data_IF_613703278494
#
_entry.id   IF_613703278494
#
_cell.length_a   1.000
_cell.length_b   1.000
_cell.length_c   1.000
_cell.angle_alpha   90.00
_cell.angle_beta   90.00
_cell.angle_gamma   90.00
#
_symmetry.space_group_name_H-M   'P 1'
#
loop_
_entity.id
_entity.type
_entity.pdbx_description
1 polymer ?
#
# COMPACT_ATOMS: atom_id res chain seq x y z
N UNK A 1 13.20 7.30 -6.79
CA UNK A 1 12.34 7.66 -8.37
C UNK A 1 10.95 7.88 -8.13
N UNK A 2 10.08 8.65 -7.60
CA UNK A 2 9.13 9.38 -7.49
C UNK A 2 8.35 10.11 -8.39
N UNK A 3 6.66 10.44 -8.34
CA UNK A 3 5.71 11.34 -9.09
C UNK A 3 5.48 11.49 -7.77
N UNK A 4 4.78 13.38 -7.86
CA UNK A 4 3.71 14.26 -7.07
C UNK A 4 2.77 14.40 -7.68
N UNK A 5 1.09 13.88 -7.61
CA UNK A 5 0.20 14.00 -8.51
C UNK A 5 -1.27 14.66 -7.58
N UNK A 6 -2.29 14.38 -8.12
CA UNK A 6 -3.39 14.84 -7.55
C UNK A 6 -3.96 13.78 -7.15
N UNK A 7 -5.23 13.57 -6.51
CA UNK A 7 -5.54 12.57 -6.32
C UNK A 7 -6.91 12.25 -7.13
N UNK A 8 -7.19 13.17 -7.97
CA UNK A 8 -8.20 13.01 -9.31
C UNK A 8 -7.23 12.55 -10.85
N UNK A 9 -6.20 12.26 -10.35
CA UNK A 9 -5.75 12.01 -11.50
C UNK A 9 -5.66 10.36 -11.93
N UNK A 10 -6.20 9.92 -13.53
CA UNK A 10 -6.49 8.86 -13.44
C UNK A 10 -5.25 7.84 -13.79
N UNK A 11 -5.24 6.44 -13.23
CA UNK A 11 -4.05 5.68 -13.30
C UNK A 11 -3.53 5.50 -14.57
N UNK A 12 -4.24 5.27 -15.87
CA UNK A 12 -3.78 4.76 -17.02
C UNK A 12 -2.92 5.82 -17.87
N UNK A 13 -3.59 7.39 -17.34
CA UNK A 13 -3.44 8.85 -18.13
C UNK A 13 -1.59 8.95 -17.46
N UNK A 14 -1.45 8.65 -16.13
CA UNK A 14 -0.40 8.90 -15.33
C UNK A 14 0.33 7.64 -16.11
N UNK A 15 0.48 6.47 -15.85
CA UNK A 15 1.21 5.56 -16.79
C UNK A 15 1.81 5.97 -18.62
N UNK A 16 0.65 6.13 -19.33
CA UNK A 16 1.34 6.75 -20.38
C UNK A 16 2.02 7.62 -20.11
N UNK A 17 1.96 8.78 -19.32
CA UNK A 17 3.00 10.21 -19.44
C UNK A 17 3.91 9.19 -18.67
N UNK A 18 4.30 8.91 -17.82
CA UNK A 18 5.38 7.72 -17.19
C UNK A 18 6.10 7.06 -18.33
N UNK A 19 5.39 6.49 -19.26
CA UNK A 19 6.00 5.84 -20.14
C UNK A 19 7.05 6.23 -20.70
N UNK A 20 7.06 7.63 -21.45
CA UNK A 20 8.02 8.54 -22.04
C UNK A 20 8.70 8.58 -21.05
N UNK A 21 8.88 8.27 -20.03
CA UNK A 21 10.55 8.35 -18.91
C UNK A 21 10.65 6.88 -18.68
N UNK A 22 10.58 5.56 -18.93
CA UNK A 22 10.89 4.64 -18.88
C UNK A 22 10.40 4.33 -17.03
N UNK A 23 9.66 4.56 -16.36
CA UNK A 23 8.65 4.31 -15.54
C UNK A 23 7.44 3.93 -15.50
N UNK A 24 6.74 3.57 -14.41
CA UNK A 24 5.24 3.43 -14.40
C UNK A 24 5.23 3.26 -13.05
N UNK A 25 3.64 3.55 -12.93
CA UNK A 25 2.89 2.67 -11.00
C UNK A 25 2.73 1.71 -11.39
N UNK A 26 3.02 0.81 -10.43
CA UNK A 26 3.16 -0.53 -10.90
C UNK A 26 1.23 -1.51 -10.42
N UNK A 27 1.25 -0.59 -9.10
CA UNK A 27 0.01 -1.50 -8.58
C UNK A 27 -1.43 -1.58 -10.04
N UNK A 28 -1.60 -2.22 -10.34
CA UNK A 28 -3.21 -2.45 -10.87
C UNK A 28 -4.30 -2.56 -10.87
N UNK A 29 -5.52 -2.50 -11.66
CA UNK A 29 -6.68 -2.69 -11.13
C UNK A 29 -7.70 -3.39 -12.21
N UNK A 30 -8.59 -4.06 -12.07
CA UNK A 30 -9.00 -4.78 -13.63
C UNK A 30 -9.59 -3.54 -14.10
N UNK A 31 -10.45 -2.61 -13.51
CA UNK A 31 -11.04 -1.29 -13.79
C UNK A 31 -9.70 0.27 -13.94
N UNK A 32 -8.76 -0.36 -14.31
CA UNK A 32 -7.49 0.49 -14.39
C UNK A 32 -7.56 1.90 -15.46
N UNK A 33 -8.84 1.86 -16.28
CA UNK A 33 -8.91 3.41 -17.04
C UNK A 33 -10.51 4.06 -16.55
N UNK A 34 -10.48 3.96 -15.45
CA UNK A 34 -11.32 3.99 -14.75
C UNK A 34 -10.84 4.89 -13.30
N UNK A 35 -10.05 4.01 -12.92
CA UNK A 35 -9.32 4.61 -11.27
C UNK A 35 -8.64 5.58 -11.43
N UNK A 36 -9.31 6.32 -10.39
CA UNK A 36 -8.30 7.99 -9.79
C UNK A 36 -7.56 7.58 -8.64
N UNK A 37 -6.10 8.19 -8.93
CA UNK A 37 -5.57 7.71 -7.82
C UNK A 37 -5.86 8.10 -5.70
N UNK A 38 -6.60 8.57 -6.04
CA UNK A 38 -7.14 8.89 -4.46
C UNK A 38 -7.92 7.96 -4.31
N UNK A 39 -9.14 7.32 -5.32
CA UNK A 39 -9.52 6.14 -4.71
C UNK A 39 -8.49 4.94 -4.70
N UNK A 40 -7.88 4.99 -5.60
CA UNK A 40 -6.20 3.76 -5.26
C UNK A 40 -6.17 3.76 -3.57
N UNK A 41 -5.69 4.93 -3.35
CA UNK A 41 -4.90 5.27 -2.00
C UNK A 41 -6.08 4.88 -0.79
N UNK A 42 -7.28 5.52 -1.46
CA UNK A 42 -8.24 5.20 -0.24
C UNK A 42 -8.35 3.55 -0.04
N UNK A 43 -8.71 3.13 -1.15
CA UNK A 43 -9.30 1.63 -0.99
C UNK A 43 -7.86 0.82 -0.80
N UNK A 44 -6.36 1.37 -0.66
CA UNK A 44 -5.37 0.02 -0.65
C UNK A 44 -5.65 -0.54 -2.19
N UNK A 45 -5.70 -0.15 -3.06
CA UNK A 45 -5.89 -0.98 -4.49
C UNK A 45 -5.11 -1.84 -5.04
N UNK A 46 -5.04 -2.61 -5.07
CA UNK A 46 -4.57 -4.29 -6.18
C UNK A 46 -5.10 -4.89 -6.72
N UNK A 47 -3.95 -5.11 -8.09
CA UNK A 47 -4.71 -6.78 -8.88
C UNK A 47 -3.49 -7.51 -9.31
N UNK A 48 -3.67 -8.08 -10.17
CA UNK A 48 -3.27 -9.09 -10.52
C UNK A 48 -1.89 -9.62 -10.41
N UNK A 49 -0.88 -8.26 -10.80
CA UNK A 49 0.34 -7.92 -10.76
C UNK A 49 0.74 -7.68 -9.60
N UNK A 50 0.36 -7.48 -8.07
CA UNK A 50 0.41 -7.73 -6.86
C UNK A 50 1.61 -8.52 -6.30
N UNK A 51 1.64 -9.52 -7.26
CA UNK A 51 3.18 -10.09 -6.29
C UNK A 51 4.20 -9.56 -6.94
N UNK A 52 4.35 -9.03 -7.76
CA UNK A 52 5.76 -8.16 -8.21
C UNK A 52 6.04 -6.91 -7.90
N UNK A 53 4.87 -5.75 -7.52
CA UNK A 53 4.48 -4.82 -7.73
C UNK A 53 3.92 -4.06 -6.54
N UNK A 54 3.24 -4.92 -5.59
CA UNK A 54 2.88 -4.73 -4.18
C UNK A 54 1.20 -3.93 -4.32
N UNK A 55 0.88 -3.58 -3.30
CA UNK A 55 -0.45 -3.06 -3.41
C UNK A 55 -0.08 -1.51 -3.21
N UNK A 56 -1.52 -0.57 -3.32
CA UNK A 56 -0.66 1.12 -3.54
C UNK A 56 -0.12 1.43 -2.67
N UNK A 57 -0.34 0.77 -1.29
CA UNK A 57 -0.44 0.89 0.93
C UNK A 57 1.56 1.02 0.07
N UNK A 58 2.19 0.08 -0.64
CA UNK A 58 3.64 -0.40 -0.76
C UNK A 58 3.98 0.75 -1.31
N UNK A 59 3.75 1.84 -2.62
CA UNK A 59 4.24 2.43 -3.13
C UNK A 59 4.16 3.92 -3.17
N UNK A 60 2.93 4.12 -1.94
CA UNK A 60 2.78 5.39 -0.86
C UNK A 60 3.96 6.32 -0.25
N UNK A 61 4.70 7.15 -0.82
CA UNK A 61 5.82 7.41 -0.16
C UNK A 61 5.32 8.62 0.88
N UNK A 62 4.52 9.56 0.24
CA UNK A 62 3.93 10.71 1.57
C UNK A 62 2.61 10.80 0.27
N UNK A 63 1.52 11.35 1.95
CA UNK A 63 0.63 12.32 1.60
C UNK A 63 0.88 13.36 2.13
N UNK A 64 -0.19 14.33 1.50
CA UNK A 64 -0.15 16.07 1.70
C UNK A 64 -2.10 15.96 1.94
N UNK A 65 -2.86 16.14 2.94
CA UNK A 65 -3.86 16.25 3.06
C UNK A 65 -4.40 17.51 4.39
N UNK A 66 -5.85 17.55 4.62
CA UNK A 66 -6.38 18.38 5.04
C UNK A 66 -7.56 16.75 6.12
N UNK A 67 -7.00 17.93 7.29
CA UNK A 67 -7.39 17.12 8.66
C UNK A 67 -9.08 17.87 8.98
N UNK A 68 -9.84 16.80 9.74
CA UNK A 68 -11.08 17.35 10.25
C UNK A 68 -11.01 19.32 10.78
N UNK A 69 -10.26 19.50 11.29
CA UNK A 69 -10.23 20.62 11.99
C UNK A 69 -9.94 21.86 10.94
N UNK A 70 -9.29 21.10 9.67
CA UNK A 70 -8.94 22.59 8.33
C UNK A 70 -7.33 22.32 8.08
N UNK A 71 -6.52 21.95 9.10
CA UNK A 71 -5.07 22.06 9.28
C UNK A 71 -4.71 20.86 7.68
N UNK A 72 -3.92 21.70 7.23
CA UNK A 72 -2.78 21.12 6.07
C UNK A 72 -1.39 20.43 6.52
N UNK A 73 -1.53 18.85 6.82
CA UNK A 73 -0.46 18.17 6.97
C UNK A 73 -0.13 17.02 6.16
N UNK A 74 1.57 17.43 5.78
CA UNK A 74 2.01 16.22 5.06
C UNK A 74 2.47 14.81 6.39
N UNK A 75 1.82 13.99 6.10
CA UNK A 75 2.44 12.59 6.63
C UNK A 75 3.48 11.61 4.83
N UNK A 76 4.63 11.47 5.66
CA UNK A 76 5.78 10.96 5.13
C UNK A 76 6.20 10.15 6.45
N UNK A 77 7.49 9.67 5.90
CA UNK A 77 8.86 9.17 6.64
C UNK A 77 9.16 10.12 7.52
N UNK A 78 9.09 9.88 8.58
CA UNK A 78 9.43 10.45 9.96
C UNK A 78 11.00 9.70 10.61
N UNK A 79 11.93 10.82 10.56
CA UNK A 79 12.79 10.30 11.50
C UNK A 79 12.73 10.24 13.38
N UNK A 80 13.54 9.65 13.61
CA UNK A 80 13.36 9.97 15.33
C UNK A 80 13.16 11.64 15.68
N UNK A 81 14.14 12.41 15.11
CA UNK A 81 13.98 13.70 15.55
C UNK A 81 12.61 14.82 15.12
N UNK A 82 12.03 14.15 13.83
CA UNK A 82 11.02 14.39 13.04
C UNK A 82 10.03 13.85 13.94
N UNK A 83 9.48 12.87 15.20
CA UNK A 83 8.59 12.49 15.41
C UNK A 83 8.51 13.28 16.41
N UNK A 84 9.60 13.25 17.26
CA UNK A 84 10.01 14.26 18.65
C UNK A 84 9.31 15.68 18.40
N UNK A 85 9.58 16.06 17.08
CA UNK A 85 8.78 17.64 16.82
C UNK A 85 7.39 17.41 16.66
N UNK A 86 7.15 16.44 16.03
CA UNK A 86 5.66 16.17 15.75
C UNK A 86 4.60 15.52 16.82
N UNK A 87 5.32 15.39 17.79
CA UNK A 87 4.49 14.87 18.97
C UNK A 87 4.61 16.09 20.28
N UNK A 88 5.37 17.12 20.07
CA UNK A 88 5.71 18.00 20.85
C UNK A 88 4.36 19.16 20.58
N UNK A 89 3.92 19.21 19.06
CA UNK A 89 3.12 19.97 18.88
C UNK A 89 1.40 20.36 19.18
N UNK A 90 0.98 21.31 19.51
CA UNK A 90 0.06 21.68 20.26
C UNK A 90 -1.09 22.26 19.20
N UNK A 91 -1.34 20.96 18.23
CA UNK A 91 -2.40 21.03 17.52
C UNK A 91 -3.02 19.34 17.11
N UNK A 92 -4.13 19.34 16.16
CA UNK A 92 -4.62 18.28 15.94
C UNK A 92 -3.49 16.99 15.79
N UNK A 93 -2.61 17.45 14.81
CA UNK A 93 -1.49 16.52 13.61
C UNK A 93 -0.32 16.13 15.20
N UNK A 94 -0.14 16.75 16.37
CA UNK A 94 0.06 16.32 17.17
C UNK A 94 -0.38 15.34 17.99
N UNK A 95 -1.65 15.72 18.31
CA UNK A 95 -2.39 14.51 19.04
C UNK A 95 -2.36 13.22 18.30
N UNK A 96 -2.57 13.59 17.19
CA UNK A 96 -2.34 12.21 16.47
C UNK A 96 -1.47 11.36 16.63
N UNK A 97 -0.34 12.01 16.55
CA UNK A 97 0.97 11.57 16.57
C UNK A 97 1.25 10.87 18.38
N UNK A 98 1.23 11.93 18.79
CA UNK A 98 0.32 11.23 20.84
C UNK A 98 -0.03 9.67 20.67
N UNK A 99 -1.28 10.18 20.07
CA UNK A 99 -1.90 9.18 20.06
C UNK A 99 -1.75 7.66 19.57
N UNK A 100 -1.35 7.79 18.39
CA UNK A 100 -0.97 6.68 17.93
C UNK A 100 0.40 6.52 18.53
N UNK A 101 1.12 6.96 19.55
CA UNK A 101 2.04 6.40 19.89
C UNK A 101 2.35 5.85 21.23
N UNK A 102 0.85 6.09 22.28
CA UNK A 102 0.23 5.88 23.19
C UNK A 102 -0.10 4.56 22.95
N UNK A 103 -0.92 4.30 21.70
CA UNK A 103 -1.63 2.96 21.56
C UNK A 103 -0.89 1.75 21.20
N UNK A 104 0.18 2.01 20.06
CA UNK A 104 1.26 1.36 19.77
C UNK A 104 1.93 1.17 20.76
N UNK A 105 2.61 1.59 21.51
CA UNK A 105 3.12 1.21 22.98
C UNK A 105 2.41 0.52 23.41
N UNK A 106 1.62 0.53 24.05
CA UNK A 106 0.92 -0.14 24.64
C UNK A 106 0.97 -1.93 24.37
N UNK A 107 1.61 -2.94 25.64
CA UNK A 107 1.90 -3.77 24.89
C UNK A 107 0.73 -5.28 24.78
N UNK A 108 -0.66 -4.94 25.15
CA UNK A 108 -1.80 -5.51 25.44
C UNK A 108 -2.72 -5.00 23.86
N UNK A 109 -2.04 -3.96 23.72
CA UNK A 109 -2.75 -3.27 22.25
C UNK A 109 -1.40 -3.99 20.90
N UNK A 110 -0.28 -4.05 21.43
CA UNK A 110 0.73 -4.88 20.77
C UNK A 110 0.05 -6.37 20.73
N UNK A 111 -0.04 -7.17 20.91
CA UNK A 111 -0.20 -8.41 21.25
C UNK A 111 -1.94 -8.71 20.30
N UNK A 112 -2.84 -7.74 20.62
CA UNK A 112 -4.36 -7.88 19.69
C UNK A 112 -3.80 -7.78 18.57
N UNK A 113 -3.15 -6.84 18.11
CA UNK A 113 -2.77 -6.53 16.84
C UNK A 113 -2.00 -7.50 15.82
N UNK A 114 -1.19 -8.50 16.93
CA UNK A 114 -0.54 -9.57 16.25
C UNK A 114 -1.24 -10.59 16.13
N UNK A 115 -2.07 -10.75 16.96
CA UNK A 115 -3.29 -12.04 17.28
C UNK A 115 -4.42 -11.89 15.99
N UNK A 116 -4.86 -10.60 15.90
CA UNK A 116 -6.34 -10.42 15.40
C UNK A 116 -5.99 -10.03 13.70
N UNK A 117 -4.78 -8.98 13.18
CA UNK A 117 -4.10 -9.58 12.25
C UNK A 117 -3.90 -10.50 10.90
N UNK A 118 -4.22 -10.67 10.00
CA UNK A 118 -3.55 -11.74 9.10
C UNK A 118 -1.89 -11.81 9.42
N UNK A 119 -1.66 -13.07 9.36
CA UNK A 119 0.17 -13.65 8.68
C UNK A 119 0.37 -13.00 7.85
N UNK A 120 2.17 -12.31 8.40
CA UNK A 120 2.88 -11.64 7.96
C UNK A 120 3.04 -12.06 6.07
N UNK A 121 2.74 -13.56 5.70
CA UNK A 121 2.80 -13.77 4.72
C UNK A 121 1.77 -13.60 3.88
N UNK A 122 0.39 -13.13 4.36
CA UNK A 122 -0.58 -12.18 3.54
C UNK A 122 -0.16 -10.99 3.21
N UNK A 123 0.07 -10.77 1.74
CA UNK A 123 0.65 -9.40 1.83
C UNK A 123 -0.32 -8.71 0.77
N UNK A 124 -1.19 -9.03 -0.09
CA UNK A 124 -2.28 -8.82 0.02
C UNK A 124 -3.58 -8.49 0.27
N UNK A 125 -3.60 -7.45 1.38
CA UNK A 125 -5.26 -7.69 2.32
C UNK A 125 -5.46 -5.86 1.77
N UNK A 126 -6.73 -5.80 2.49
CA UNK A 126 -7.73 -4.53 2.87
C UNK A 126 -8.63 -4.63 3.64
N UNK A 127 -7.87 -5.10 5.00
CA UNK A 127 -8.82 -4.90 5.60
C UNK A 127 -9.04 -4.21 6.77
N UNK A 128 -9.38 -2.95 6.77
CA UNK A 128 -9.76 -1.74 7.88
C UNK A 128 -7.91 -1.34 7.91
N UNK A 129 -8.33 -0.61 8.95
CA UNK A 129 -6.75 0.77 8.98
C UNK A 129 -5.67 -0.69 9.61
N UNK A 130 -4.82 -0.31 8.88
CA UNK A 130 -3.21 -1.01 8.36
C UNK A 130 -2.53 -0.76 10.05
N UNK A 131 -2.76 -0.89 11.16
CA UNK A 131 -1.62 -0.33 12.44
C UNK A 131 -1.14 -1.12 12.42
N UNK A 132 -1.56 -2.40 12.06
CA UNK A 132 0.19 -3.60 12.35
C UNK A 132 0.84 -2.89 11.04
N UNK A 133 0.78 -2.40 10.36
CA UNK A 133 2.02 -1.91 8.99
C UNK A 133 2.79 -0.81 10.23
N UNK A 134 1.99 -0.09 10.77
CA UNK A 134 2.54 1.11 11.69
C UNK A 134 3.54 0.73 13.08
N UNK A 135 3.12 -0.65 13.54
CA UNK A 135 3.89 -1.10 14.42
C UNK A 135 5.05 -1.79 14.05
N UNK A 136 4.93 -2.48 12.84
CA UNK A 136 5.96 -2.82 12.04
C UNK A 136 6.65 -1.69 11.56
N UNK A 137 6.70 -0.67 12.03
CA UNK A 137 8.04 0.53 11.82
C UNK A 137 8.60 1.10 13.08
N UNK A 138 9.55 1.85 12.82
CA UNK A 138 10.37 2.55 13.82
C UNK A 138 9.68 3.02 14.36
N UNK A 139 9.47 3.46 15.90
CA UNK A 139 10.71 2.92 16.63
C UNK A 139 9.71 1.58 17.45
N UNK A 140 8.71 0.66 17.01
CA UNK A 140 8.11 -0.43 17.35
C UNK A 140 9.06 -1.33 16.97
N UNK A 141 9.46 -1.64 15.97
CA UNK A 141 10.68 -2.50 15.52
C UNK A 141 12.05 -2.14 15.05
N UNK A 142 12.93 -2.66 15.63
CA UNK A 142 14.23 -2.06 15.56
C UNK A 142 14.53 -1.99 13.88
N UNK A 143 14.01 -3.34 13.47
CA UNK A 143 14.46 -3.89 11.59
C UNK A 143 13.67 -2.90 10.46
N UNK A 144 12.43 -2.17 11.81
CA UNK A 144 11.47 -1.38 10.77
C UNK A 144 11.84 -0.48 9.22
N UNK A 145 11.13 0.22 8.99
CA UNK A 145 11.20 1.40 7.70
C UNK A 145 10.96 2.50 8.66
N UNK A 146 11.52 3.70 8.34
CA UNK A 146 10.77 4.95 9.33
C UNK A 146 9.53 5.07 9.63
N UNK A 147 9.11 5.53 10.79
CA UNK A 147 7.87 5.81 10.80
C UNK A 147 6.74 6.22 9.81
N UNK A 148 5.41 6.09 9.27
CA UNK A 148 4.85 6.85 8.11
C UNK A 148 3.30 6.21 8.48
N UNK A 149 2.75 7.58 8.60
CA UNK A 149 1.36 7.61 8.75
C UNK A 149 0.45 7.45 7.70
N UNK A 150 1.45 8.07 6.27
CA UNK A 150 0.63 7.82 5.05
C UNK A 150 0.23 6.03 4.72
N UNK A 151 0.75 5.82 5.11
CA UNK A 151 0.70 3.84 5.33
C UNK A 151 -0.97 3.38 6.14
N UNK A 152 -1.00 4.21 7.04
CA UNK A 152 -2.70 4.05 7.99
C UNK A 152 -3.47 4.69 6.44
N UNK A 153 -3.01 5.97 5.93
CA UNK A 153 -3.99 6.83 5.46
C UNK A 153 -4.51 5.88 3.99
N UNK A 154 -3.58 5.24 3.18
CA UNK A 154 -3.48 4.09 2.31
C UNK A 154 -4.71 2.88 2.97
N UNK A 155 -5.52 2.56 2.11
CA UNK A 155 -6.87 1.81 3.11
C UNK A 155 -7.80 2.49 3.99
N UNK A 156 -7.49 3.90 3.92
CA UNK A 156 -8.53 4.51 5.29
C UNK A 156 -9.70 4.53 4.36
N UNK A 157 -10.22 4.84 3.31
CA UNK A 157 -11.35 5.07 2.73
C UNK A 157 -11.55 6.26 2.77
N UNK A 158 -11.09 7.37 3.33
CA UNK A 158 -11.38 8.74 2.98
C UNK A 158 -11.77 9.22 4.32
N UNK A 159 -11.93 8.43 5.41
CA UNK A 159 -12.89 8.81 6.89
C UNK A 159 -11.37 9.02 7.36
N UNK A 160 -10.23 9.26 7.85
CA UNK A 160 -9.70 9.43 8.35
C UNK A 160 -8.41 11.15 8.26
N UNK A 161 -8.58 11.53 6.90
CA UNK A 161 -8.75 12.87 6.42
C UNK A 161 -8.13 12.79 4.47
N UNK A 162 -8.53 14.42 4.29
CA UNK A 162 -9.00 14.16 2.83
C UNK A 162 -7.49 14.81 2.04
N UNK A 163 -7.41 14.00 0.96
CA UNK A 163 -6.00 13.75 0.87
C UNK A 163 -5.95 14.73 -0.35
N UNK A 164 -5.02 15.74 -0.59
CA UNK A 164 -4.78 16.57 -1.55
C UNK A 164 -3.80 16.75 -2.38
N UNK A 165 -2.68 15.55 -2.08
CA UNK A 165 -1.52 15.17 -2.94
C UNK A 165 -0.72 14.42 -2.68
N UNK A 166 -0.68 13.41 -3.75
CA UNK A 166 -0.18 11.99 -3.40
C UNK A 166 1.40 11.92 -3.60
N UNK A 167 2.33 11.64 -3.20
CA UNK A 167 3.79 10.93 -3.67
C UNK A 167 4.34 9.71 -3.82
N UNK A 168 3.82 9.04 -4.93
CA UNK A 168 4.38 7.65 -5.26
C UNK A 168 6.07 7.01 -5.53
N UNK A 169 6.17 6.28 -5.32
CA UNK A 169 7.31 5.65 -5.97
C UNK A 169 6.50 4.75 -7.19
N UNK A 170 8.19 4.70 -8.24
CA UNK A 170 7.59 4.26 -9.45
C UNK A 170 8.73 3.05 -9.75
N UNK A 171 7.95 2.28 -10.60
CA UNK A 171 8.91 1.36 -10.94
C UNK A 171 9.71 1.27 -12.78
N UNK A 172 10.70 0.81 -13.10
CA UNK A 172 11.14 0.72 -13.85
C UNK A 172 9.76 -0.17 -15.15
N UNK A 173 9.61 -0.04 -16.56
CA UNK A 173 8.63 -0.67 -17.12
C UNK A 173 8.95 -1.89 -17.20
N UNK A 174 7.90 -2.57 -17.16
CA UNK A 174 8.38 -4.54 -17.50
C UNK A 174 8.84 -4.49 -18.58
N UNK A 175 9.29 -6.13 -18.61
CA UNK A 175 9.93 -5.84 -19.91
C UNK A 175 9.05 -5.86 -21.46
N UNK A 176 9.52 -5.88 -22.25
CA UNK A 176 8.46 -5.84 -23.84
C UNK A 176 8.02 -7.01 -24.10
N UNK A 177 8.90 -8.32 -23.75
CA UNK A 177 8.27 -9.68 -24.10
C UNK A 177 7.83 -10.08 -22.75
N UNK A 178 6.88 -10.74 -22.82
CA UNK A 178 6.48 -11.34 -21.52
C UNK A 178 5.53 -12.71 -22.01
N UNK A 179 5.68 -13.46 -20.89
CA UNK A 179 5.22 -14.86 -21.73
C UNK A 179 3.90 -15.63 -21.05
N UNK A 180 3.13 -15.66 -21.17
CA UNK A 180 2.19 -16.13 -20.36
C UNK A 180 2.00 -17.78 -20.06
N UNK A 181 1.74 -18.51 -19.49
CA UNK A 181 2.10 -20.12 -19.76
C UNK A 181 0.42 -20.51 -18.72
N UNK A 182 -0.36 -21.28 -19.54
CA UNK A 182 -1.38 -21.85 -18.93
C UNK A 182 -1.53 -23.01 -18.84
N UNK A 183 -1.31 -23.53 -17.72
CA UNK A 183 -1.16 -24.82 -17.15
C UNK A 183 -2.55 -25.61 -16.57
N UNK A 184 -2.96 -26.56 -17.17
CA UNK A 184 -3.85 -27.51 -16.68
C UNK A 184 -4.06 -28.51 -16.11
N UNK A 185 -4.99 -28.68 -14.83
CA UNK A 185 -4.74 -29.68 -13.55
C UNK A 185 -6.10 -30.77 -13.63
N UNK A 186 -6.30 -31.76 -13.44
CA UNK A 186 -7.16 -32.61 -13.06
C UNK A 186 -8.22 -32.20 -11.66
N UNK A 187 -6.98 -31.41 -11.00
CA UNK A 187 -8.69 -31.03 -9.73
C UNK A 187 -8.05 -29.60 -9.30
N UNK A 188 -8.60 -28.88 -8.13
CA UNK A 188 -8.68 -27.12 -7.71
C UNK A 188 -7.21 -28.13 -6.88
N UNK A 189 -7.18 -28.94 -6.48
CA UNK A 189 -6.00 -29.21 -5.02
C UNK A 189 -4.78 -29.75 -5.93
N UNK A 190 -4.62 -29.86 -7.24
CA UNK A 190 -3.54 -30.10 -8.26
C UNK A 190 -3.07 -28.54 -7.91
N UNK A 191 -3.46 -27.58 -8.26
CA UNK A 191 -3.50 -26.23 -9.00
C UNK A 191 -2.95 -25.85 -7.85
N UNK A 192 -3.99 -25.94 -6.89
CA UNK A 192 -3.31 -25.21 -5.52
C UNK A 192 -1.85 -25.57 -4.83
N UNK A 193 -1.96 -26.86 -4.93
CA UNK A 193 -0.63 -27.46 -4.67
C UNK A 193 0.82 -26.51 -5.93
N UNK A 194 0.53 -27.01 -6.77
CA UNK A 194 1.38 -26.14 -7.92
C UNK A 194 2.05 -24.79 -7.68
N UNK A 195 0.88 -24.33 -7.27
CA UNK A 195 1.09 -22.93 -6.90
C UNK A 195 2.79 -22.36 -5.43
N UNK A 196 2.69 -23.09 -5.02
CA UNK A 196 4.09 -23.03 -3.68
C UNK A 196 5.44 -23.33 -5.06
N UNK A 197 5.52 -24.30 -5.50
CA UNK A 197 6.85 -24.55 -6.55
C UNK A 197 7.04 -23.21 -7.42
N UNK A 198 5.98 -22.94 -8.03
CA UNK A 198 5.47 -21.78 -9.00
C UNK A 198 6.27 -20.38 -8.39
N UNK A 199 5.63 -20.41 -7.72
CA UNK A 199 6.01 -19.07 -6.80
C UNK A 199 7.27 -18.69 -6.39
N UNK A 200 8.10 -20.32 -6.30
CA UNK A 200 9.85 -19.71 -6.17
C UNK A 200 9.91 -18.43 -7.48
N UNK A 201 9.76 -18.75 -8.92
CA UNK A 201 9.77 -18.42 -9.77
C UNK A 201 9.73 -16.77 -9.81
N UNK A 202 10.22 -16.02 -10.55
CA UNK A 202 10.18 -14.29 -10.30
C UNK A 202 8.85 -13.95 -11.52
N UNK A 203 7.41 -14.16 -10.94
CA UNK A 203 6.34 -14.18 -11.78
C UNK A 203 5.65 -12.52 -11.47
N UNK A 204 5.45 -11.90 -12.26
CA UNK A 204 4.29 -10.73 -12.39
C UNK A 204 3.06 -11.03 -12.01
N UNK A 205 2.29 -12.28 -12.40
CA UNK A 205 1.34 -12.52 -12.23
C UNK A 205 1.14 -14.19 -11.71
N UNK A 206 0.35 -15.06 -11.01
CA UNK A 206 -0.42 -15.87 -11.40
C UNK A 206 -1.78 -16.21 -10.44
N UNK A 207 -2.89 -16.78 -11.64
CA UNK A 207 -4.01 -16.63 -11.52
C UNK A 207 -4.75 -17.73 -11.64
N UNK A 208 -5.64 -18.53 -10.70
CA UNK A 208 -6.23 -19.70 -10.86
C UNK A 208 -7.85 -19.45 -11.32
N UNK A 209 -7.78 -19.94 -12.46
CA UNK A 209 -9.27 -20.25 -13.29
C UNK A 209 -9.95 -21.49 -12.74
N UNK A 210 -11.17 -21.43 -12.51
CA UNK A 210 -11.99 -22.98 -12.45
C UNK A 210 -13.14 -23.26 -13.53
N UNK A 211 -13.04 -24.43 -13.84
CA UNK A 211 -14.18 -25.07 -14.76
C UNK A 211 -15.36 -24.00 -15.16
N UNK A 212 -15.54 -23.56 -13.93
CA UNK A 212 -17.07 -22.54 -14.25
C UNK A 212 -16.99 -21.01 -14.78
N UNK A 213 -15.38 -20.60 -14.70
CA UNK A 213 -14.76 -19.33 -15.45
C UNK A 213 -14.74 -19.71 -17.08
N UNK A 214 -14.02 -20.94 -17.54
CA UNK A 214 -13.85 -21.22 -18.66
C UNK A 214 -14.99 -21.78 -19.41
#
# INVERSE_FOLDING_TARGET
>A
RTVKVQPGVNRDALNEFLATKGLFFGPNTSTSQYCLLGGMVGNNSSGTTSIKYGVTRDVVVSLETLLSDGSEVKFGNCSAADLKIKTSKKNLEGEIYKSLFQELGNKKVQHHIKSDFPEVGVHRRNTGYAVDTLLNQQPFTQSGTPFNVAKLLAGSEGTLAFTTSITLALSPLPPKNAVMLAVHFNSIQQAMEAVVPVMTHHLYTCELMDKTIL
#
